data_IF_862131130770
#
_entry.id   IF_862131130770
#
_cell.length_a   1.000
_cell.length_b   1.000
_cell.length_c   1.000
_cell.angle_alpha   90.00
_cell.angle_beta   90.00
_cell.angle_gamma   90.00
#
_symmetry.space_group_name_H-M   'P 1'
#
loop_
_entity.id
_entity.type
_entity.pdbx_description
1 polymer ?
#
# COMPACT_ATOMS: atom_id res chain seq x y z
N UNK A 1 -5.03 22.45 14.47
CA UNK A 1 -5.74 21.45 13.60
C UNK A 1 -6.38 20.55 14.80
N UNK A 2 -7.31 19.67 13.82
CA UNK A 2 -8.45 19.33 14.29
C UNK A 2 -8.06 17.86 15.08
N UNK A 3 -7.97 18.29 16.80
CA UNK A 3 -8.21 17.47 17.48
C UNK A 3 -9.69 16.80 17.19
N UNK A 4 -9.77 15.47 16.98
CA UNK A 4 -10.39 14.49 17.50
C UNK A 4 -10.97 12.95 16.96
N UNK A 5 -9.68 12.71 16.04
CA UNK A 5 -9.31 11.41 15.31
C UNK A 5 -8.59 11.10 15.93
N UNK A 6 -8.58 9.62 16.94
CA UNK A 6 -7.93 8.58 17.68
C UNK A 6 -6.98 7.99 16.50
N UNK A 7 -5.92 8.12 16.25
CA UNK A 7 -4.89 7.12 15.60
C UNK A 7 -5.18 5.95 15.52
N UNK A 8 -5.06 5.40 14.35
CA UNK A 8 -5.24 3.45 14.35
C UNK A 8 -4.53 2.95 15.18
N UNK A 9 -2.85 3.22 15.83
CA UNK A 9 -2.21 3.09 16.45
C UNK A 9 -2.96 3.10 18.08
N UNK A 10 -3.80 3.98 18.16
CA UNK A 10 -4.36 4.46 19.49
C UNK A 10 -5.78 3.83 19.42
N UNK A 11 -6.41 3.38 18.61
CA UNK A 11 -7.48 2.27 18.65
C UNK A 11 -6.87 1.02 19.07
N UNK A 12 -6.24 0.35 18.30
CA UNK A 12 -5.87 -0.82 18.88
C UNK A 12 -5.03 -1.20 20.27
N UNK A 13 -4.40 -0.09 20.72
CA UNK A 13 -4.22 -0.08 22.39
C UNK A 13 -5.80 0.30 23.04
N UNK A 14 -6.07 1.41 22.52
CA UNK A 14 -7.69 0.98 23.74
C UNK A 14 -8.39 -0.34 23.31
N UNK A 15 -8.42 -0.92 22.72
CA UNK A 15 -8.85 -2.47 22.20
C UNK A 15 -8.12 -3.61 22.55
N UNK A 16 -6.99 -3.85 23.05
CA UNK A 16 -6.25 -4.77 23.10
C UNK A 16 -6.84 -3.98 25.40
N UNK A 17 -6.76 -2.88 25.75
CA UNK A 17 -6.71 -2.51 26.97
C UNK A 17 -8.18 -2.76 27.61
N UNK A 18 -9.34 -3.02 26.92
CA UNK A 18 -10.54 -3.32 27.19
C UNK A 18 -10.58 -4.32 28.17
N UNK A 19 -10.01 -5.42 28.33
CA UNK A 19 -9.73 -6.60 28.71
C UNK A 19 -8.46 -6.95 29.29
N UNK A 20 -8.68 -7.31 30.57
CA UNK A 20 -7.73 -7.90 31.46
C UNK A 20 -7.51 -9.37 31.11
N UNK A 21 -6.26 -9.97 31.04
CA UNK A 21 -6.43 -11.71 30.90
C UNK A 21 -6.98 -12.50 32.02
N UNK A 22 -7.71 -13.27 31.77
CA UNK A 22 -8.12 -14.19 32.95
C UNK A 22 -7.08 -15.12 33.93
N UNK A 23 -6.32 -15.55 33.39
CA UNK A 23 -5.24 -15.67 34.13
C UNK A 23 -3.47 -15.21 34.38
N UNK A 24 -3.14 -15.45 35.61
CA UNK A 24 -2.26 -14.72 36.28
C UNK A 24 -0.61 -14.50 35.14
N UNK A 25 -0.32 -15.48 35.06
CA UNK A 25 0.70 -15.75 33.80
C UNK A 25 0.45 -15.13 32.51
N UNK A 26 -0.79 -14.61 32.22
CA UNK A 26 -0.93 -14.10 31.26
C UNK A 26 -1.21 -12.20 31.48
N UNK A 27 -0.97 -11.78 32.61
CA UNK A 27 -1.30 -10.47 33.15
C UNK A 27 0.74 -10.39 33.37
N UNK A 28 1.07 -11.50 33.91
CA UNK A 28 2.27 -11.31 34.21
C UNK A 28 3.23 -10.91 32.81
N UNK A 29 2.60 -11.68 31.70
CA UNK A 29 3.45 -11.77 30.43
C UNK A 29 3.00 -10.05 30.01
N UNK A 30 2.29 -9.75 30.22
CA UNK A 30 1.52 -8.27 29.60
C UNK A 30 2.86 -7.37 30.18
N UNK A 31 3.00 -7.03 31.66
CA UNK A 31 3.93 -6.41 32.26
C UNK A 31 4.95 -6.60 32.23
N UNK A 32 5.72 -7.88 31.71
CA UNK A 32 6.73 -8.00 31.25
C UNK A 32 7.23 -7.32 30.30
N UNK A 33 6.31 -7.74 29.04
CA UNK A 33 6.59 -7.33 27.50
C UNK A 33 6.55 -5.66 28.44
N UNK A 34 5.80 -4.74 28.81
CA UNK A 34 5.84 -3.32 29.15
C UNK A 34 7.22 -3.00 29.82
N UNK A 35 7.54 -3.63 30.91
CA UNK A 35 8.69 -3.36 31.91
C UNK A 35 9.94 -3.50 31.17
N UNK A 36 10.28 -5.02 30.28
CA UNK A 36 11.30 -5.36 29.64
C UNK A 36 11.67 -3.84 28.50
N UNK A 37 10.69 -3.46 27.90
CA UNK A 37 11.10 -2.92 26.29
C UNK A 37 10.97 -1.13 26.82
N UNK A 38 10.39 -0.49 27.66
CA UNK A 38 10.31 0.78 28.01
C UNK A 38 10.96 1.32 29.10
N UNK A 39 11.22 0.02 30.04
CA UNK A 39 11.93 0.75 31.34
C UNK A 39 10.92 1.10 31.91
N UNK A 40 10.93 0.67 33.60
CA UNK A 40 10.52 1.21 34.97
C UNK A 40 10.07 2.86 35.20
N UNK A 41 11.30 3.47 35.06
CA UNK A 41 11.18 4.59 35.24
C UNK A 41 10.66 5.66 34.19
N UNK A 42 10.21 5.31 33.33
CA UNK A 42 9.66 6.15 32.15
C UNK A 42 7.93 6.08 31.80
N UNK A 43 7.95 7.63 31.40
CA UNK A 43 6.66 7.69 31.78
C UNK A 43 6.07 6.83 30.66
N UNK A 44 4.68 6.51 30.88
CA UNK A 44 3.64 5.94 29.99
C UNK A 44 2.83 6.62 29.88
N UNK A 45 1.88 6.56 28.54
CA UNK A 45 0.50 6.77 28.61
C UNK A 45 -0.35 6.46 29.53
N UNK A 46 -0.86 7.43 30.40
CA UNK A 46 -2.13 7.37 31.23
C UNK A 46 -2.59 6.41 31.34
N UNK A 47 -3.70 5.88 29.53
CA UNK A 47 -3.99 4.73 30.01
C UNK A 47 -3.60 3.45 29.64
N UNK A 48 -2.30 3.22 29.69
CA UNK A 48 -1.16 2.50 29.53
C UNK A 48 -1.03 2.20 31.39
N UNK A 49 -0.64 3.36 31.91
CA UNK A 49 -0.76 3.08 33.51
C UNK A 49 -1.97 2.41 34.31
N UNK A 50 -3.21 3.31 33.86
CA UNK A 50 -4.08 2.53 34.29
C UNK A 50 -4.36 1.12 34.11
N UNK A 51 -4.07 0.51 32.71
CA UNK A 51 -4.04 -0.99 32.73
C UNK A 51 -3.30 -1.69 33.05
N UNK A 52 -1.90 -0.99 33.70
CA UNK A 52 -1.33 -1.55 34.54
C UNK A 52 -1.67 -1.96 35.72
N UNK A 53 -2.33 -0.52 36.29
CA UNK A 53 -2.89 -1.05 37.64
C UNK A 53 -3.83 -1.93 37.48
N UNK A 54 -4.79 -1.83 36.67
CA UNK A 54 -6.12 -3.42 36.61
C UNK A 54 -5.36 -4.62 36.86
N UNK A 55 -3.91 -4.70 35.44
CA UNK A 55 -3.49 -6.22 35.88
C UNK A 55 -2.84 -6.66 37.55
N UNK A 56 -2.02 -5.31 37.67
CA UNK A 56 -1.83 -5.53 39.16
C UNK A 56 -2.66 -5.85 40.13
N UNK A 57 -3.83 -5.68 39.96
CA UNK A 57 -4.65 -6.20 41.07
C UNK A 57 -5.26 -7.74 41.08
N UNK A 58 -4.41 -8.22 40.23
CA UNK A 58 -4.30 -9.97 40.25
C UNK A 58 -3.65 -10.64 41.02
N UNK A 59 -3.56 -11.65 41.71
CA UNK A 59 -2.46 -11.99 43.27
C UNK A 59 -1.46 -12.55 42.24
N UNK A 60 -0.20 -12.65 42.50
CA UNK A 60 0.99 -12.94 42.03
C UNK A 60 1.72 -12.14 40.50
N UNK A 61 0.97 -10.82 40.07
CA UNK A 61 1.25 -10.33 39.22
C UNK A 61 2.30 -8.95 40.32
N UNK A 62 3.38 -8.43 39.73
CA UNK A 62 4.16 -7.95 39.97
C UNK A 62 5.14 -6.92 38.94
N UNK A 63 5.64 -5.95 39.07
CA UNK A 63 6.33 -5.39 38.23
C UNK A 63 7.97 -5.90 38.25
N UNK A 64 8.22 -6.66 38.46
CA UNK A 64 9.21 -7.68 38.80
C UNK A 64 9.25 -8.55 37.28
N UNK A 65 10.15 -8.20 36.84
CA UNK A 65 10.49 -9.15 35.33
C UNK A 65 12.08 -9.75 35.34
N UNK A 66 11.81 -11.47 35.21
CA UNK A 66 12.90 -12.30 34.89
C UNK A 66 13.26 -12.33 33.28
N UNK A 67 14.09 -11.91 32.72
CA UNK A 67 14.41 -11.80 31.18
C UNK A 67 15.16 -13.33 30.87
N UNK A 68 14.97 -14.14 31.80
CA UNK A 68 16.12 -15.43 31.53
C UNK A 68 14.35 -16.21 31.57
N UNK A 69 13.16 -15.52 31.65
CA UNK A 69 11.96 -16.66 31.49
C UNK A 69 11.45 -16.32 29.96
N UNK A 70 11.95 -15.87 29.19
CA UNK A 70 12.03 -15.39 28.11
C UNK A 70 12.74 -16.25 26.91
N UNK A 71 14.16 -16.33 27.38
CA UNK A 71 14.76 -17.20 26.43
C UNK A 71 14.32 -18.37 26.36
N UNK A 72 14.29 -18.81 25.01
CA UNK A 72 14.49 -19.96 24.53
C UNK A 72 13.19 -20.52 25.14
N UNK A 73 12.12 -19.83 25.19
CA UNK A 73 10.92 -20.31 25.92
C UNK A 73 9.54 -20.57 24.64
N UNK A 74 9.97 -20.12 23.57
CA UNK A 74 8.15 -20.12 22.78
C UNK A 74 7.95 -18.79 22.82
N UNK A 75 6.78 -18.73 21.62
CA UNK A 75 6.09 -17.38 21.52
C UNK A 75 5.02 -17.13 23.12
N UNK A 76 4.95 -15.90 23.70
CA UNK A 76 4.55 -15.21 24.32
C UNK A 76 3.62 -14.19 23.82
N UNK A 77 2.38 -14.29 23.41
CA UNK A 77 1.53 -13.43 22.89
C UNK A 77 0.83 -12.31 24.00
N UNK A 78 1.04 -12.43 25.13
CA UNK A 78 1.05 -11.42 25.90
C UNK A 78 2.09 -10.45 26.48
N UNK A 79 3.49 -10.91 26.10
CA UNK A 79 4.76 -10.41 26.31
C UNK A 79 4.55 -9.52 24.58
N UNK A 80 4.61 -9.76 24.18
CA UNK A 80 4.65 -8.86 22.87
C UNK A 80 3.26 -8.27 22.82
N UNK A 81 1.90 -8.48 23.28
CA UNK A 81 0.90 -7.39 23.34
C UNK A 81 1.42 -6.49 24.30
N UNK A 82 2.42 -6.34 25.32
CA UNK A 82 2.92 -5.84 26.57
C UNK A 82 4.07 -4.92 25.47
N UNK A 83 4.98 -5.60 24.86
CA UNK A 83 5.74 -4.61 24.10
C UNK A 83 4.97 -3.55 22.67
N UNK A 84 4.07 -3.72 22.46
CA UNK A 84 3.06 -2.79 21.64
C UNK A 84 2.27 -1.86 22.39
N UNK A 85 1.99 -2.27 23.66
CA UNK A 85 1.48 -1.32 24.16
C UNK A 85 2.36 -0.33 25.37
N UNK A 86 3.78 -0.61 25.40
CA UNK A 86 4.46 0.30 25.79
C UNK A 86 5.11 1.23 24.69
N UNK A 87 5.44 0.60 23.52
CA UNK A 87 6.45 1.12 22.27
C UNK A 87 6.16 0.46 21.05
N UNK A 88 4.76 0.33 21.32
CA UNK A 88 4.28 -0.36 19.89
C UNK A 88 3.49 1.02 18.99
N UNK A 89 3.59 1.27 17.65
CA UNK A 89 3.38 2.33 16.75
C UNK A 89 2.61 1.44 15.17
N UNK A 90 1.30 1.42 14.96
CA UNK A 90 0.81 0.88 13.89
C UNK A 90 0.41 1.77 12.63
N UNK A 91 0.78 2.48 11.73
CA UNK A 91 0.58 3.28 10.72
C UNK A 91 -1.07 2.85 10.49
N UNK A 92 -1.67 3.91 9.90
CA UNK A 92 -3.24 4.47 9.17
C UNK A 92 -2.90 2.76 8.14
N UNK A 93 -3.39 1.84 7.81
CA UNK A 93 -3.62 1.24 6.63
C UNK A 93 -3.78 1.75 5.59
N UNK A 94 -4.22 2.64 5.10
CA UNK A 94 -4.89 3.51 4.37
C UNK A 94 -3.54 3.99 3.46
N UNK A 95 -2.62 4.88 4.25
CA UNK A 95 -1.39 5.11 4.20
C UNK A 95 0.26 4.20 4.07
N UNK A 96 -0.03 3.08 5.00
CA UNK A 96 1.15 1.91 4.70
C UNK A 96 0.22 0.81 5.88
N UNK A 97 1.23 -0.13 5.20
CA UNK A 97 1.39 -1.75 6.17
C UNK A 97 2.66 -1.75 6.91
N UNK A 98 2.41 -0.95 7.99
CA UNK A 98 3.66 -0.87 8.93
C UNK A 98 3.23 -0.79 10.63
N UNK A 99 3.79 -1.40 11.12
CA UNK A 99 4.31 -1.74 12.43
C UNK A 99 5.44 -1.35 12.93
N UNK A 100 5.83 -0.36 14.05
CA UNK A 100 7.44 -0.21 14.17
C UNK A 100 7.28 -0.45 16.00
N UNK A 101 8.39 -1.19 16.62
CA UNK A 101 8.22 -1.81 17.89
C UNK A 101 9.48 -0.57 18.67
N UNK A 102 9.34 0.43 18.86
CA UNK A 102 10.87 1.56 19.64
C UNK A 102 10.92 0.75 21.29
N UNK A 103 11.71 -0.17 20.74
CA UNK A 103 12.82 -0.26 22.16
C UNK A 103 13.95 0.07 22.72
N UNK A 104 13.88 0.77 24.01
CA UNK A 104 15.02 1.43 24.46
C UNK A 104 15.82 0.75 24.86
N UNK A 105 15.32 -0.28 25.53
CA UNK A 105 16.26 -1.24 26.16
C UNK A 105 16.97 -2.08 25.20
N UNK A 106 18.33 -2.30 24.61
CA UNK A 106 18.75 -3.02 23.88
C UNK A 106 18.77 -4.16 24.21
N UNK A 107 19.20 -4.54 25.87
CA UNK A 107 19.66 -6.01 25.58
C UNK A 107 17.78 -7.00 25.72
N UNK A 108 16.27 -6.01 25.70
CA UNK A 108 15.44 -6.85 25.92
C UNK A 108 15.10 -6.79 23.66
N UNK A 109 16.25 -6.50 23.26
CA UNK A 109 16.06 -6.66 21.46
C UNK A 109 16.27 -7.75 21.21
N UNK A 110 17.06 -9.01 21.49
CA UNK A 110 17.08 -9.72 20.60
C UNK A 110 16.11 -10.97 21.03
N UNK A 111 15.25 -10.80 22.81
CA UNK A 111 14.03 -11.45 23.31
C UNK A 111 12.91 -11.09 22.36
N UNK A 112 12.48 -9.60 22.19
CA UNK A 112 11.80 -9.14 20.84
C UNK A 112 11.60 -9.91 19.52
N UNK A 113 13.30 -9.94 18.93
CA UNK A 113 13.74 -10.72 18.08
C UNK A 113 13.04 -12.09 17.87
N UNK A 114 13.64 -13.15 18.97
CA UNK A 114 13.04 -14.10 19.15
C UNK A 114 11.96 -14.35 18.93
N UNK A 115 10.84 -13.80 19.88
CA UNK A 115 9.49 -14.04 19.63
C UNK A 115 8.76 -13.37 18.28
N UNK A 116 9.13 -12.88 17.91
CA UNK A 116 8.81 -12.18 16.16
C UNK A 116 9.40 -13.55 15.09
N UNK A 117 10.37 -14.06 15.61
CA UNK A 117 11.14 -15.21 14.45
C UNK A 117 9.92 -16.54 14.52
N UNK A 118 9.74 -16.46 15.96
CA UNK A 118 9.16 -17.93 16.74
C UNK A 118 7.63 -17.60 15.86
N UNK A 119 6.71 -16.36 15.92
CA UNK A 119 5.80 -16.24 15.41
C UNK A 119 5.57 -16.21 14.06
N UNK A 120 6.96 -16.58 13.21
CA UNK A 120 6.92 -16.19 11.85
C UNK A 120 6.41 -15.10 11.20
N UNK A 121 7.47 -13.73 11.62
CA UNK A 121 6.72 -12.41 11.58
C UNK A 121 7.61 -12.25 11.19
N UNK A 122 8.07 -12.14 9.81
CA UNK A 122 9.48 -11.01 9.74
C UNK A 122 9.50 -9.82 9.25
N UNK A 123 10.17 -9.33 9.99
CA UNK A 123 10.74 -7.94 10.43
C UNK A 123 12.51 -7.30 9.79
N UNK A 124 12.59 -6.00 10.16
CA UNK A 124 13.75 -5.75 9.97
C UNK A 124 14.52 -4.88 11.00
N UNK A 125 15.12 -4.66 11.91
CA UNK A 125 15.88 -4.10 13.34
C UNK A 125 16.72 -2.89 12.32
N UNK A 126 16.91 -1.74 12.79
CA UNK A 126 17.53 -0.45 12.49
C UNK A 126 17.63 0.55 13.87
N UNK A 127 18.57 0.69 14.38
CA UNK A 127 19.14 1.87 15.50
C UNK A 127 19.15 3.22 14.98
N UNK A 128 17.89 3.92 15.86
CA UNK A 128 17.98 5.45 15.44
C UNK A 128 18.43 6.23 16.83
N UNK A 129 18.91 6.64 16.47
CA UNK A 129 20.32 6.96 17.84
C UNK A 129 20.02 6.08 18.81
N UNK A 130 19.86 6.03 20.04
CA UNK A 130 19.99 4.89 21.20
C UNK A 130 18.80 3.85 21.36
N UNK A 131 17.71 4.37 20.53
CA UNK A 131 16.14 3.62 19.98
C UNK A 131 16.55 2.33 19.12
N UNK A 132 16.19 1.16 19.51
CA UNK A 132 16.18 0.26 18.34
C UNK A 132 14.49 -0.05 17.68
N UNK A 133 14.47 -0.28 16.42
CA UNK A 133 12.87 -0.14 16.11
C UNK A 133 13.15 -1.50 14.98
N UNK A 134 12.04 -2.16 15.33
CA UNK A 134 11.40 -3.36 14.83
C UNK A 134 10.28 -2.99 13.84
N UNK A 135 10.80 -3.31 12.41
CA UNK A 135 9.84 -2.70 11.68
C UNK A 135 9.11 -4.13 10.92
N UNK A 136 7.90 -4.16 11.21
CA UNK A 136 7.07 -5.07 10.33
C UNK A 136 6.46 -4.68 9.26
N UNK A 137 6.76 -4.84 7.98
CA UNK A 137 6.34 -3.83 6.70
C UNK A 137 5.55 -4.92 6.05
N UNK A 138 5.13 -6.16 6.14
CA UNK A 138 4.47 -6.85 5.12
C UNK A 138 3.10 -6.97 5.82
N UNK A 139 2.23 -6.65 4.67
CA UNK A 139 0.45 -6.41 4.97
C UNK A 139 -0.06 -7.83 5.87
N UNK A 140 0.54 -8.65 4.83
CA UNK A 140 0.15 -10.21 6.25
C UNK A 140 0.84 -10.63 7.54
N UNK A 141 2.38 -9.59 7.42
CA UNK A 141 2.87 -10.02 9.09
C UNK A 141 2.14 -8.76 10.22
N UNK A 142 2.07 -7.83 9.53
CA UNK A 142 0.76 -6.75 10.32
C UNK A 142 -0.75 -7.30 10.42
N UNK A 143 -1.04 -7.97 9.80
CA UNK A 143 -2.69 -8.56 10.23
C UNK A 143 -1.82 -9.54 11.24
N UNK A 144 -1.59 -11.03 10.92
CA UNK A 144 -0.82 -11.91 11.72
C UNK A 144 -0.21 -11.07 13.14
N UNK A 145 0.79 -10.16 13.24
CA UNK A 145 1.09 -9.58 14.37
C UNK A 145 -0.21 -8.96 15.37
N UNK A 146 -1.45 -8.19 14.56
CA UNK A 146 -2.66 -8.03 15.36
C UNK A 146 -3.42 -8.84 15.83
N UNK A 147 -3.47 -9.82 15.37
CA UNK A 147 -4.08 -11.15 15.85
C UNK A 147 -3.11 -11.51 16.77
N UNK A 148 -1.75 -11.67 17.10
CA UNK A 148 -1.06 -12.43 17.91
C UNK A 148 -1.15 -11.73 19.03
N UNK A 149 -0.98 -9.83 19.13
CA UNK A 149 -1.04 -9.41 19.75
C UNK A 149 -2.73 -9.17 20.54
N UNK A 150 -3.72 -9.80 19.93
CA UNK A 150 -5.30 -9.82 20.44
C UNK A 150 -6.28 -8.28 19.72
N UNK A 151 -5.44 -7.91 19.06
CA UNK A 151 -6.63 -6.74 18.81
C UNK A 151 -7.45 -6.96 17.25
N UNK A 152 -7.81 -8.40 17.27
CA UNK A 152 -9.35 -8.75 16.52
C UNK A 152 -9.69 -7.75 15.61
N UNK A 153 -10.36 -7.16 16.29
CA UNK A 153 -11.47 -5.76 15.82
C UNK A 153 -10.54 -4.56 14.75
N UNK A 154 -9.69 -4.64 15.20
CA UNK A 154 -8.86 -3.20 14.47
C UNK A 154 -7.76 -4.64 13.56
N UNK A 155 -7.88 -5.61 13.54
CA UNK A 155 -6.81 -6.69 12.46
C UNK A 155 -8.40 -6.88 11.56
N UNK A 156 -9.62 -7.19 11.96
CA UNK A 156 -10.70 -6.81 10.83
C UNK A 156 -10.91 -5.32 10.60
N UNK A 157 -10.69 -3.91 10.67
CA UNK A 157 -10.54 -2.90 10.38
C UNK A 157 -9.34 -2.68 9.30
N UNK A 158 -8.11 -3.32 9.80
CA UNK A 158 -7.33 -3.41 8.47
C UNK A 158 -7.42 -4.23 7.61
N UNK A 159 -8.08 -5.10 7.46
CA UNK A 159 -8.29 -6.22 6.47
C UNK A 159 -9.20 -5.61 5.63
N UNK A 160 -9.89 -4.86 6.00
CA UNK A 160 -11.19 -4.10 5.03
C UNK A 160 -10.33 -2.82 4.52
N UNK A 161 -9.74 -1.98 5.39
CA UNK A 161 -8.89 -0.97 4.49
C UNK A 161 -7.99 -1.52 3.45
N UNK A 162 -7.49 -2.10 3.42
CA UNK A 162 -6.38 -3.46 2.98
C UNK A 162 -6.78 -3.77 1.44
N UNK A 163 -7.78 -4.33 1.43
CA UNK A 163 -9.41 -4.52 0.70
C UNK A 163 -9.01 -3.35 -0.37
N UNK A 164 -9.68 -2.50 0.63
CA UNK A 164 -10.19 -1.05 -0.54
C UNK A 164 -8.94 -0.38 -1.17
N UNK A 165 -7.97 -0.76 -0.59
CA UNK A 165 -6.74 0.13 -1.53
C UNK A 165 -6.59 -0.71 -2.04
N UNK A 166 -6.47 -2.05 -2.13
CA UNK A 166 -6.05 -3.21 -3.70
C UNK A 166 -7.25 -2.97 -4.50
N UNK A 167 -8.73 -2.80 -4.16
CA UNK A 167 -9.12 -2.30 -5.02
C UNK A 167 -9.08 -0.78 -5.94
N UNK A 168 -8.92 0.38 -5.15
CA UNK A 168 -8.21 1.55 -6.10
C UNK A 168 -7.45 1.47 -6.71
N UNK A 169 -6.60 0.47 -5.85
CA UNK A 169 -4.61 0.27 -6.74
C UNK A 169 -5.20 0.12 -7.84
N UNK A 170 -6.04 -0.91 -8.13
CA UNK A 170 -6.49 -1.60 -9.48
C UNK A 170 -7.37 -0.82 -10.45
N UNK A 171 -8.55 0.27 -10.29
CA UNK A 171 -9.13 1.31 -10.45
C UNK A 171 -8.11 2.55 -11.41
N UNK A 172 -7.40 3.05 -10.51
CA UNK A 172 -6.21 3.96 -10.70
C UNK A 172 -4.81 3.33 -11.86
N UNK A 173 -4.80 2.06 -11.85
CA UNK A 173 -4.18 1.51 -12.71
C UNK A 173 -4.91 1.40 -14.17
N UNK A 174 -6.50 1.19 -14.37
CA UNK A 174 -6.91 1.06 -15.22
C UNK A 174 -7.44 2.43 -16.12
N UNK A 175 -7.33 3.50 -15.08
CA UNK A 175 -8.32 4.60 -15.28
C UNK A 175 -6.72 5.37 -16.10
N UNK A 176 -5.59 5.06 -15.36
CA UNK A 176 -4.25 5.70 -16.05
C UNK A 176 -4.18 5.06 -17.57
N UNK A 177 -3.97 3.62 -17.39
CA UNK A 177 -3.82 2.85 -18.36
C UNK A 177 -4.83 3.63 -19.75
N UNK A 178 -5.80 3.89 -19.51
CA UNK A 178 -6.89 4.59 -20.39
C UNK A 178 -7.06 5.59 -20.71
N UNK A 179 -6.21 6.67 -19.82
CA UNK A 179 -6.07 7.72 -20.01
C UNK A 179 -4.92 7.82 -20.77
N UNK A 180 -3.70 7.42 -20.35
CA UNK A 180 -2.46 7.26 -20.79
C UNK A 180 -2.55 6.75 -22.74
N UNK A 181 -3.24 6.12 -23.06
CA UNK A 181 -3.71 5.20 -24.51
C UNK A 181 -4.69 6.46 -24.99
N UNK A 182 -5.63 6.98 -24.36
CA UNK A 182 -6.19 8.44 -24.84
C UNK A 182 -5.60 9.17 -25.59
N UNK A 183 -4.45 9.65 -24.84
CA UNK A 183 -3.02 10.95 -24.76
C UNK A 183 -2.56 10.92 -25.86
N UNK A 184 -2.12 9.60 -26.31
CA UNK A 184 -0.88 9.57 -27.27
C UNK A 184 -1.22 8.87 -28.26
N UNK A 185 -2.87 8.52 -28.52
CA UNK A 185 -3.49 8.39 -30.07
C UNK A 185 -4.46 9.97 -30.02
N UNK A 186 -4.07 10.80 -29.23
CA UNK A 186 -4.64 12.20 -29.71
C UNK A 186 -3.55 13.25 -30.60
N UNK A 187 -2.63 12.84 -29.66
CA UNK A 187 -1.45 13.27 -30.07
C UNK A 187 -0.90 12.55 -31.28
N UNK A 188 -0.84 11.41 -31.79
CA UNK A 188 -0.65 10.58 -33.19
C UNK A 188 -1.47 11.11 -33.93
N UNK A 189 -3.01 11.08 -33.62
CA UNK A 189 -3.84 11.94 -34.19
C UNK A 189 -3.73 13.22 -34.89
N UNK A 190 -3.27 14.02 -34.40
CA UNK A 190 -3.07 15.52 -34.41
C UNK A 190 -1.40 15.43 -35.62
N UNK A 191 -0.56 14.67 -35.25
CA UNK A 191 0.93 14.85 -36.44
C UNK A 191 0.03 14.12 -37.50
N UNK A 192 -0.56 12.91 -37.59
CA UNK A 192 -1.38 12.60 -38.73
C UNK A 192 -2.12 13.17 -39.27
N UNK A 193 -3.08 14.10 -38.76
CA UNK A 193 -3.86 15.16 -39.60
C UNK A 193 -3.35 16.02 -40.02
N UNK A 194 -2.42 17.22 -38.89
CA UNK A 194 -1.43 17.68 -39.97
C UNK A 194 -0.89 17.46 -41.46
N UNK A 195 0.21 15.89 -41.38
CA UNK A 195 0.72 15.82 -42.17
C UNK A 195 -0.03 15.41 -43.67
N UNK A 196 -1.16 14.23 -43.29
CA UNK A 196 -2.37 14.23 -44.31
C UNK A 196 -2.96 15.33 -44.78
N UNK A 197 -3.07 16.54 -44.52
CA UNK A 197 -3.59 17.99 -44.63
C UNK A 197 -2.74 18.57 -45.60
N UNK A 198 -1.22 18.65 -45.69
CA UNK A 198 0.00 18.99 -46.36
C UNK A 198 -0.43 18.26 -47.40
N UNK A 199 -0.07 17.30 -47.42
CA UNK A 199 -0.38 15.89 -48.65
C UNK A 199 -1.26 16.55 -49.56
N UNK A 200 -2.89 16.64 -49.29
CA UNK A 200 -3.98 16.99 -49.73
C UNK A 200 -4.33 18.23 -50.14
N UNK A 201 -3.07 19.21 -49.81
CA UNK A 201 -2.64 20.44 -50.17
C UNK A 201 -1.80 20.64 -51.27
N UNK A 202 -1.68 19.69 -51.76
CA UNK A 202 -0.01 19.59 -52.50
C UNK A 202 -0.19 19.21 -54.00
N UNK A 203 0.21 19.18 -54.91
CA UNK A 203 -0.19 18.75 -56.15
C UNK A 203 -0.21 17.38 -56.37
N UNK A 204 0.97 16.47 -55.69
CA UNK A 204 0.93 15.15 -55.16
C UNK A 204 -0.59 14.58 -54.91
N UNK A 205 -1.26 15.12 -54.50
CA UNK A 205 -2.88 14.94 -54.44
C UNK A 205 -3.75 14.33 -55.24
N UNK A 206 -3.61 14.84 -56.60
CA UNK A 206 -3.55 14.47 -57.53
C UNK A 206 -3.22 12.87 -57.98
N UNK A 207 -2.20 12.95 -57.92
CA UNK A 207 -1.56 11.76 -58.40
C UNK A 207 -1.91 10.39 -57.61
N UNK A 208 -2.87 10.71 -56.11
CA UNK A 208 -2.97 9.38 -55.37
C UNK A 208 -4.10 8.37 -55.85
N UNK A 209 -3.58 7.12 -55.57
CA UNK A 209 -4.71 6.06 -55.64
C UNK A 209 -6.23 6.37 -54.89
N UNK A 210 -7.30 6.38 -55.45
CA UNK A 210 -8.43 6.18 -55.33
C UNK A 210 -8.18 6.03 -53.27
N UNK A 211 -7.98 4.92 -53.38
CA UNK A 211 -7.80 4.10 -51.66
C UNK A 211 -7.06 4.81 -50.64
N UNK A 212 -6.36 5.51 -51.13
CA UNK A 212 -5.78 6.86 -50.49
C UNK A 212 -6.31 7.86 -50.44
N UNK A 213 -6.74 8.61 -51.35
CA UNK A 213 -7.84 9.55 -51.08
C UNK A 213 -8.87 9.37 -50.45
N UNK A 214 -9.71 8.46 -50.63
CA UNK A 214 -10.70 7.84 -49.52
C UNK A 214 -9.85 8.17 -48.08
N UNK A 215 -9.05 7.46 -47.89
CA UNK A 215 -8.38 6.86 -46.48
C UNK A 215 -8.40 8.41 -45.92
N UNK A 216 -7.48 9.47 -46.79
CA UNK A 216 -7.13 10.61 -46.17
C UNK A 216 -8.10 11.61 -46.27
N UNK A 217 -9.27 11.18 -46.99
CA UNK A 217 -11.08 12.03 -46.92
C UNK A 217 -11.35 11.77 -45.59
N UNK A 218 -11.90 10.41 -44.93
CA UNK A 218 -12.06 9.66 -43.97
C UNK A 218 -11.60 10.15 -42.81
N UNK A 219 -9.96 10.33 -42.53
CA UNK A 219 -9.03 10.20 -41.40
C UNK A 219 -9.63 12.18 -40.88
N UNK A 220 -9.49 12.70 -42.24
CA UNK A 220 -9.70 14.38 -42.31
C UNK A 220 -11.07 14.84 -41.02
N UNK A 221 -11.86 14.10 -42.05
CA UNK A 221 -13.38 14.26 -41.47
C UNK A 221 -13.34 13.79 -40.14
N UNK A 222 -12.51 12.89 -39.48
CA UNK A 222 -12.61 12.26 -37.95
C UNK A 222 -11.37 12.13 -37.65
N UNK A 223 -10.96 13.65 -37.35
CA UNK A 223 -9.16 13.75 -36.72
C UNK A 223 -9.31 13.72 -35.33
N UNK A 224 -10.03 12.81 -34.46
CA UNK A 224 -10.02 12.34 -33.18
C UNK A 224 -10.57 10.79 -33.24
N UNK A 225 -10.62 9.91 -34.32
CA UNK A 225 -10.75 8.79 -34.34
C UNK A 225 -9.48 7.60 -34.44
N UNK A 226 -9.99 6.51 -33.89
CA UNK A 226 -8.87 5.37 -33.96
C UNK A 226 -8.59 5.12 -35.44
N UNK A 227 -7.52 4.31 -35.53
CA UNK A 227 -6.73 3.75 -36.71
C UNK A 227 -8.31 2.78 -37.29
N UNK A 228 -8.67 1.93 -36.00
CA UNK A 228 -9.86 1.50 -35.86
C UNK A 228 -11.24 1.51 -36.43
N UNK A 229 -11.28 2.63 -35.68
CA UNK A 229 -12.58 3.09 -36.58
C UNK A 229 -12.46 3.73 -37.30
N UNK A 230 -11.55 4.45 -38.09
CA UNK A 230 -11.82 4.91 -39.58
C UNK A 230 -11.33 4.12 -40.81
N UNK A 231 -10.64 2.75 -40.34
CA UNK A 231 -11.26 1.78 -41.01
C UNK A 231 -12.54 0.74 -41.63
N UNK A 232 -13.62 1.47 -40.28
CA UNK A 232 -14.68 0.84 -40.30
C UNK A 232 -15.72 2.19 -41.25
N UNK A 233 -14.90 3.63 -41.27
CA UNK A 233 -15.89 4.44 -41.96
C UNK A 233 -15.32 4.64 -43.35
N UNK A 234 -14.52 3.48 -43.82
CA UNK A 234 -14.34 2.94 -45.49
C UNK A 234 -15.37 2.87 -45.98
N UNK A 235 -15.94 3.10 -47.13
CA UNK A 235 -16.50 2.12 -48.28
C UNK A 235 -15.72 1.36 -49.39
N UNK A 236 -15.34 0.04 -49.82
CA UNK A 236 -16.22 -1.03 -48.63
C UNK A 236 -15.07 -0.47 -46.99
N UNK A 237 -15.77 -1.50 -45.95
CA UNK A 237 -15.14 -1.42 -44.40
C UNK A 237 -14.03 -1.97 -44.64
N UNK A 238 -12.90 -1.62 -43.78
CA UNK A 238 -11.75 -2.13 -43.88
C UNK A 238 -11.22 -2.43 -42.34
N UNK A 239 -10.15 -3.62 -42.07
CA UNK A 239 -9.93 -3.74 -40.96
C UNK A 239 -8.63 -2.65 -40.12
N UNK A 240 -8.37 -2.54 -39.05
CA UNK A 240 -7.71 -2.16 -38.41
C UNK A 240 -6.12 -2.26 -39.39
N UNK A 241 -5.87 -3.04 -39.72
CA UNK A 241 -4.58 -3.30 -40.38
C UNK A 241 -4.04 -2.69 -41.60
N UNK A 242 -5.57 -3.08 -42.41
CA UNK A 242 -5.62 -2.29 -43.94
C UNK A 242 -5.79 -0.55 -43.97
N UNK A 243 -6.22 -0.14 -43.11
CA UNK A 243 -6.83 1.24 -42.68
C UNK A 243 -5.02 1.65 -42.07
N UNK A 244 -4.52 0.96 -41.04
CA UNK A 244 -2.97 1.81 -41.19
C UNK A 244 -1.90 1.65 -41.95
N UNK A 245 -1.97 0.44 -43.05
CA UNK A 245 -1.42 -0.12 -44.06
C UNK A 245 -1.30 1.52 -45.04
N UNK A 246 -2.78 1.96 -45.30
CA UNK A 246 -2.95 3.31 -46.29
C UNK A 246 -2.74 4.80 -45.60
N UNK A 247 -2.88 4.90 -44.05
CA UNK A 247 -2.10 6.16 -43.74
C UNK A 247 -0.84 5.85 -43.45
N UNK A 248 0.13 4.57 -43.26
CA UNK A 248 1.22 4.72 -43.22
C UNK A 248 1.67 5.11 -44.98
N UNK A 249 1.40 4.67 -45.73
CA UNK A 249 1.99 5.28 -47.19
C UNK A 249 1.21 6.54 -47.48
N UNK A 250 0.32 7.24 -46.99
CA UNK A 250 -0.21 8.43 -46.90
C UNK A 250 1.05 9.50 -45.87
N UNK A 251 1.80 8.93 -44.89
CA UNK A 251 2.74 9.43 -44.31
C UNK A 251 4.09 9.66 -44.66
N UNK A 252 4.21 8.12 -45.22
CA UNK A 252 5.50 8.22 -45.87
C UNK A 252 5.43 9.25 -47.18
N UNK A 253 4.27 9.29 -48.33
CA UNK A 253 4.62 10.34 -49.04
C UNK A 253 4.32 11.90 -48.91
N UNK A 254 3.81 11.97 -47.25
CA UNK A 254 3.81 13.34 -46.91
C UNK A 254 4.96 14.01 -46.74
N UNK A 255 5.58 12.80 -45.56
CA UNK A 255 7.23 12.98 -45.62
C UNK A 255 8.07 13.14 -46.34
N UNK A 256 7.99 13.28 -47.97
CA UNK A 256 8.44 13.19 -49.19
C UNK A 256 8.07 14.52 -49.43
N UNK A 257 7.68 15.33 -49.62
CA UNK A 257 7.64 16.49 -49.65
C UNK A 257 7.99 18.02 -48.96
N UNK A 258 8.82 16.80 -47.65
CA UNK A 258 9.36 18.22 -47.12
C UNK A 258 11.12 17.98 -47.18
#
# INVERSE_FOLDING_TARGET
MPDNEMSFSREIKAEIMKHVPKHTESCQGIIDGIVMSSGLEREQDDDVVEYIERLLTKEDVSLYSDAALYKDNGINRYFLRGVYLSCGYCSDPSLAYRIELHIRESWAVPIVEDMLSEAGISFRTSLRGDIHVLYITSGDHVSDFLGIIGADLKRLDFENKRAERDIMGNVTRTLNCDSGNTKRQAEAGAVRNELISKLMASPEAASLPAELREAARVNLENPGASIAELGKLMDPPIGKSGMNHRIQKLLEIAKSLD
#
